data_IF_830029781147
#
_entry.id   IF_830029781147
#
_cell.length_a   1.000
_cell.length_b   1.000
_cell.length_c   1.000
_cell.angle_alpha   90.00
_cell.angle_beta   90.00
_cell.angle_gamma   90.00
#
_symmetry.space_group_name_H-M   'P 1'
#
loop_
_entity.id
_entity.type
_entity.pdbx_description
1 polymer ?
#
# COMPACT_ATOMS: atom_id res chain seq x y z
N UNK A 1 1.50 10.10 7.51
CA UNK A 1 0.66 8.73 7.70
C UNK A 1 -1.08 9.42 7.42
N UNK A 2 -2.04 10.54 8.34
CA UNK A 2 -2.78 10.50 8.57
C UNK A 2 -3.27 11.53 7.38
N UNK A 3 -2.12 12.75 6.99
CA UNK A 3 -2.79 13.60 5.60
C UNK A 3 -2.23 12.74 4.40
N UNK A 4 -1.78 11.48 4.20
CA UNK A 4 -1.95 10.71 3.03
C UNK A 4 -3.30 10.30 2.73
N UNK A 5 -3.84 9.73 4.14
CA UNK A 5 -5.06 8.79 4.43
C UNK A 5 -5.67 10.13 3.83
N UNK A 6 -6.14 11.47 4.29
CA UNK A 6 -6.59 12.78 3.92
C UNK A 6 -7.12 12.61 2.06
N UNK A 7 -5.84 12.56 1.94
CA UNK A 7 -5.49 13.25 -0.03
C UNK A 7 -5.80 12.04 -0.53
N UNK A 8 -5.57 10.55 0.03
CA UNK A 8 -6.26 9.18 -0.29
C UNK A 8 -7.62 9.76 -0.58
N UNK A 9 -8.66 9.52 0.17
CA UNK A 9 -10.06 9.17 0.58
C UNK A 9 -10.94 10.62 -0.66
N UNK A 10 -9.70 11.86 -0.53
CA UNK A 10 -10.71 12.89 -1.65
C UNK A 10 -9.94 12.93 -3.17
N UNK A 11 -9.27 11.67 -3.31
CA UNK A 11 -9.28 11.44 -4.80
C UNK A 11 -7.55 11.87 -5.14
N UNK A 12 -6.73 12.60 -4.43
CA UNK A 12 -5.63 13.04 -4.93
C UNK A 12 -4.60 12.15 -4.54
N UNK A 13 -4.45 11.29 -5.55
CA UNK A 13 -3.36 9.88 -4.94
C UNK A 13 -1.94 10.18 -5.33
N UNK A 14 -1.62 11.56 -6.19
CA UNK A 14 -0.38 11.83 -5.99
C UNK A 14 0.03 12.69 -4.91
N UNK A 15 -0.45 13.24 -4.06
CA UNK A 15 -0.38 13.96 -2.91
C UNK A 15 -0.53 12.66 -1.53
N UNK A 16 -1.66 11.85 -1.83
CA UNK A 16 -1.56 10.76 -1.13
C UNK A 16 -0.01 10.23 -0.94
N UNK A 17 0.25 9.68 -1.87
CA UNK A 17 1.50 9.18 -2.30
C UNK A 17 2.68 9.64 -1.65
N UNK A 18 3.00 11.01 -2.21
CA UNK A 18 4.18 12.08 -1.80
C UNK A 18 4.38 11.91 0.12
N UNK A 19 2.55 12.10 0.57
CA UNK A 19 3.03 11.64 2.18
C UNK A 19 3.12 10.38 2.53
N UNK A 20 2.84 9.67 1.60
CA UNK A 20 3.26 7.87 2.62
C UNK A 20 4.95 7.73 2.40
N UNK A 21 5.28 8.30 1.30
CA UNK A 21 6.74 8.28 0.98
C UNK A 21 7.69 9.48 2.32
N UNK A 22 6.86 10.06 2.71
CA UNK A 22 7.27 11.08 3.46
C UNK A 22 7.24 10.39 5.13
N UNK A 23 6.28 9.76 5.11
CA UNK A 23 5.99 9.17 6.15
C UNK A 23 7.38 7.43 6.57
N UNK A 24 7.35 7.29 5.24
CA UNK A 24 8.74 6.24 5.10
C UNK A 24 10.14 6.59 5.38
N UNK A 25 10.71 7.81 5.42
CA UNK A 25 11.30 8.85 5.02
C UNK A 25 11.82 9.18 7.12
N UNK A 26 10.34 9.71 7.48
CA UNK A 26 10.54 9.69 8.95
C UNK A 26 10.47 8.68 9.75
N UNK A 27 9.57 7.42 9.29
CA UNK A 27 9.66 6.14 9.93
C UNK A 27 11.31 5.86 11.29
N UNK A 28 10.87 5.62 12.44
CA UNK A 28 11.49 5.21 13.44
C UNK A 28 11.33 3.90 14.34
N UNK A 29 10.26 3.19 13.43
CA UNK A 29 9.96 1.99 13.57
C UNK A 29 9.28 1.03 12.49
N UNK A 30 9.17 -0.45 12.26
CA UNK A 30 9.08 -1.21 12.07
C UNK A 30 7.43 -1.08 11.70
N UNK A 31 6.61 -0.90 12.48
CA UNK A 31 5.35 -0.19 12.76
C UNK A 31 5.10 0.39 11.71
N UNK A 32 5.70 1.97 11.98
CA UNK A 32 5.44 2.69 10.90
C UNK A 32 5.60 3.13 9.33
N UNK A 33 6.66 2.32 9.52
CA UNK A 33 7.57 1.98 7.53
C UNK A 33 6.17 0.78 7.32
N UNK A 34 5.61 -0.29 8.40
CA UNK A 34 4.81 -1.21 7.34
C UNK A 34 3.56 -0.68 7.08
N UNK A 35 3.43 0.13 8.30
CA UNK A 35 1.93 0.66 7.78
C UNK A 35 2.05 1.72 6.37
N UNK A 36 3.40 2.85 6.55
CA UNK A 36 3.62 3.81 5.27
C UNK A 36 3.78 2.43 4.04
N UNK A 37 4.38 1.25 3.83
CA UNK A 37 4.51 0.64 2.36
C UNK A 37 2.84 -0.16 2.41
N UNK A 38 2.05 -0.31 3.44
CA UNK A 38 0.76 -0.90 3.07
C UNK A 38 -0.46 0.43 2.68
N UNK A 39 0.16 1.58 3.03
CA UNK A 39 -1.21 2.86 2.52
C UNK A 39 -0.41 3.19 0.84
N UNK A 40 0.56 3.01 0.28
CA UNK A 40 1.66 3.08 -0.97
C UNK A 40 0.83 2.08 -1.08
N UNK A 41 0.90 1.08 -1.19
CA UNK A 41 0.04 -0.09 -1.49
C UNK A 41 -0.92 0.28 -2.45
N UNK A 42 -2.05 0.54 -1.40
CA UNK A 42 -3.64 0.92 -1.63
C UNK A 42 -3.46 2.19 -2.60
N UNK A 43 -2.53 3.09 -2.18
CA UNK A 43 -2.55 4.44 -3.59
C UNK A 43 -2.42 3.97 -4.90
N UNK A 44 -1.38 2.99 -5.21
CA UNK A 44 -0.95 2.42 -6.24
C UNK A 44 -1.74 1.83 -6.90
N UNK A 45 -2.37 0.56 -6.28
CA UNK A 45 -3.77 -0.15 -6.24
C UNK A 45 -4.74 0.63 -7.33
N UNK A 46 -4.98 1.91 -6.33
CA UNK A 46 -6.39 3.01 -6.39
C UNK A 46 -5.67 3.55 -7.87
N UNK A 47 -4.53 3.57 -8.17
CA UNK A 47 -4.47 4.20 -9.29
C UNK A 47 -4.24 3.19 -10.56
N UNK A 48 -4.69 1.70 -10.26
CA UNK A 48 -4.32 0.50 -11.33
C UNK A 48 -3.02 0.05 -11.88
N UNK A 49 -1.92 0.38 -10.81
CA UNK A 49 -0.31 0.44 -10.65
C UNK A 49 -0.18 -0.91 -10.14
N UNK A 50 -0.91 -1.80 -10.60
CA UNK A 50 -0.90 -3.19 -9.34
C UNK A 50 0.34 -3.71 -9.19
N UNK A 51 1.44 -3.56 -9.93
CA UNK A 51 2.78 -4.21 -9.90
C UNK A 51 3.59 -3.53 -8.35
N UNK A 52 3.03 -1.75 -8.84
CA UNK A 52 3.55 -1.79 -7.50
C UNK A 52 2.74 -1.74 -6.55
N UNK A 53 1.43 -1.71 -6.45
CA UNK A 53 0.83 -2.26 -5.44
C UNK A 53 1.31 -3.32 -4.68
N UNK A 54 1.38 -4.47 -5.26
CA UNK A 54 1.77 -6.10 -4.85
C UNK A 54 3.11 -5.75 -4.28
N UNK A 55 4.08 -5.14 -4.29
CA UNK A 55 5.78 -5.19 -4.27
C UNK A 55 5.69 -4.36 -2.60
N UNK A 56 4.46 -3.23 -2.75
CA UNK A 56 4.80 -2.37 -0.99
C UNK A 56 3.76 -3.40 -0.27
N UNK A 57 2.90 -3.69 -0.85
CA UNK A 57 2.14 -4.61 0.25
C UNK A 57 2.75 -5.90 0.72
N UNK A 58 4.11 -6.91 0.00
CA UNK A 58 4.59 -7.60 0.34
C UNK A 58 5.86 -7.10 1.14
N UNK A 59 6.13 -6.07 0.90
CA UNK A 59 7.12 -5.27 2.22
C UNK A 59 6.64 -4.97 3.68
N UNK A 60 5.23 -4.27 3.33
CA UNK A 60 4.44 -4.01 4.70
C UNK A 60 4.43 -5.29 5.14
N UNK A 61 3.65 -6.37 4.90
CA UNK A 61 3.38 -7.85 5.58
C UNK A 61 5.25 -8.00 5.92
N UNK A 62 6.07 -8.22 5.10
CA UNK A 62 7.17 -8.72 5.80
C UNK A 62 7.87 -8.14 6.94
N UNK A 63 7.62 -6.69 6.94
CA UNK A 63 7.86 -5.86 8.21
C UNK A 63 6.97 -6.01 9.33
N UNK A 64 5.80 -6.21 9.89
CA UNK A 64 4.99 -6.42 10.54
C UNK A 64 3.79 -7.50 10.08
N UNK A 65 4.03 -8.35 9.93
CA UNK A 65 2.64 -9.56 9.50
C UNK A 65 1.21 -9.47 11.03
N UNK A 66 1.86 -9.22 12.27
CA UNK A 66 0.27 -9.09 12.48
C UNK A 66 -0.33 -8.23 12.53
N UNK A 67 0.09 -6.49 12.86
CA UNK A 67 -0.45 -5.76 12.44
C UNK A 67 -1.30 -5.59 11.33
N UNK A 68 -0.45 -6.73 10.34
CA UNK A 68 -1.43 -6.58 8.99
C UNK A 68 -2.54 -7.69 9.31
N UNK A 69 -2.62 -8.26 9.73
CA UNK A 69 -3.13 -9.93 10.53
C UNK A 69 -4.92 -9.69 9.18
N UNK A 70 -5.98 -8.69 10.10
CA UNK A 70 -7.10 -8.22 9.68
C UNK A 70 -6.80 -7.79 8.40
N UNK A 71 -5.64 -6.64 8.01
CA UNK A 71 -5.67 -5.84 6.40
C UNK A 71 -4.55 -6.74 5.56
N UNK A 72 -4.17 -7.98 5.68
CA UNK A 72 -3.63 -9.00 5.17
C UNK A 72 -4.39 -9.30 4.31
N UNK A 73 -5.65 -9.71 4.71
CA UNK A 73 -7.19 -10.27 3.99
C UNK A 73 -7.38 -8.89 2.72
N UNK A 74 -7.17 -8.04 3.15
CA UNK A 74 -7.38 -6.99 1.79
C UNK A 74 -6.32 -6.93 0.86
N UNK A 75 -5.14 -7.28 1.48
CA UNK A 75 -3.47 -6.70 0.77
C UNK A 75 -3.47 -8.08 -0.18
N UNK A 76 -3.71 -9.21 0.72
CA UNK A 76 -4.07 -10.83 -0.22
C UNK A 76 -5.03 -10.74 -1.02
N UNK A 77 -6.42 -9.78 -1.22
CA UNK A 77 -6.99 -9.79 -2.23
C UNK A 77 -6.92 -8.74 -3.09
N UNK A 78 -6.18 -7.47 -3.30
CA UNK A 78 -5.38 -6.52 -3.72
C UNK A 78 -4.54 -7.30 -4.75
N UNK A 79 -3.54 -7.74 -4.32
CA UNK A 79 -2.68 -9.25 -5.15
C UNK A 79 -3.39 -10.40 -6.00
N UNK A 80 -4.60 -11.12 -5.39
CA UNK A 80 -4.99 -11.94 -5.84
C UNK A 80 -5.59 -11.33 -7.79
N UNK A 81 -5.71 -10.08 -7.22
CA UNK A 81 -6.89 -9.33 -8.29
C UNK A 81 -6.00 -8.56 -9.30
N UNK A 82 -4.71 -8.04 -8.79
CA UNK A 82 -3.68 -7.62 -9.48
C UNK A 82 -3.01 -9.13 -10.46
N UNK A 83 -2.96 -9.64 -9.92
CA UNK A 83 -1.98 -11.11 -10.22
C UNK A 83 -3.13 -11.14 -11.43
N UNK A 84 -4.52 -11.66 -10.98
CA UNK A 84 -5.60 -12.02 -12.46
C UNK A 84 -5.64 -11.23 -13.35
N UNK A 85 -5.55 -9.79 -12.67
CA UNK A 85 -5.40 -8.99 -14.35
C UNK A 85 -4.12 -8.85 -15.08
N UNK A 86 -3.23 -9.16 -14.39
CA UNK A 86 -1.99 -9.65 -15.21
C UNK A 86 -1.36 -10.73 -15.44
N UNK A 87 -2.08 -11.79 -15.30
CA UNK A 87 -2.35 -13.35 -16.26
C UNK A 87 -3.43 -13.01 -17.29
N UNK A 88 -4.69 -12.13 -17.18
CA UNK A 88 -5.73 -12.41 -17.86
C UNK A 88 -5.19 -11.28 -19.80
N UNK A 89 -4.42 -10.83 -19.86
CA UNK A 89 -3.61 -10.05 -20.63
C UNK A 89 -2.67 -10.92 -21.88
N UNK A 90 -2.96 -11.85 -21.62
CA UNK A 90 -2.54 -12.82 -22.53
C UNK A 90 -3.06 -13.48 -23.61
#
# INVERSE_FOLDING_TARGET
IEIGNMHYNAGELQKAHQNYELALQLADSNYILSEAHYKLGLSYYRSQDYENAVREGEIALSLNPEYLSDQQRLIDLLIANAWSNLTKKE
#
